data_IF_231303570116
#
_entry.id   IF_231303570116
#
_cell.length_a   1.000
_cell.length_b   1.000
_cell.length_c   1.000
_cell.angle_alpha   90.00
_cell.angle_beta   90.00
_cell.angle_gamma   90.00
#
_symmetry.space_group_name_H-M   'P 1'
#
loop_
_entity.id
_entity.type
_entity.pdbx_description
1 polymer ?
#
# COMPACT_ATOMS: atom_id res chain seq x y z
N UNK A 1 1.61 -16.40 5.07
CA UNK A 1 0.34 -16.56 4.39
C UNK A 1 0.15 -17.48 2.93
N UNK A 2 1.47 -18.06 2.25
CA UNK A 2 1.42 -18.83 1.27
C UNK A 2 0.65 -20.35 1.11
N UNK A 3 0.17 -20.30 0.48
CA UNK A 3 -0.60 -21.99 0.26
C UNK A 3 0.00 -22.76 -1.06
N UNK A 4 0.03 -24.34 -0.94
CA UNK A 4 0.30 -25.19 -1.92
C UNK A 4 -0.28 -24.78 -3.10
N UNK A 5 -1.33 -23.91 -3.98
CA UNK A 5 -1.01 -23.79 -5.06
C UNK A 5 -0.80 -22.70 -5.60
N UNK A 6 -0.06 -21.59 -4.37
CA UNK A 6 1.07 -20.91 -4.92
C UNK A 6 2.65 -21.26 -5.09
N UNK A 7 2.64 -22.11 -4.07
CA UNK A 7 3.83 -22.76 -4.62
C UNK A 7 3.99 -23.76 -5.46
N UNK A 8 2.90 -24.57 -5.74
CA UNK A 8 3.11 -24.80 -7.84
C UNK A 8 2.88 -24.08 -8.62
N UNK A 9 2.51 -23.14 -8.41
CA UNK A 9 2.49 -21.94 -9.49
C UNK A 9 4.23 -20.99 -9.73
N UNK A 10 5.10 -21.16 -8.88
CA UNK A 10 6.39 -20.49 -7.98
C UNK A 10 7.29 -21.82 -8.79
N UNK A 11 7.26 -23.05 -8.44
CA UNK A 11 7.61 -24.16 -9.13
C UNK A 11 7.54 -24.19 -10.32
N UNK A 12 6.05 -24.18 -11.09
CA UNK A 12 5.89 -24.29 -12.60
C UNK A 12 6.98 -23.20 -13.01
N UNK A 13 6.43 -21.82 -12.95
CA UNK A 13 7.23 -20.96 -13.50
C UNK A 13 8.94 -20.90 -13.47
N UNK A 14 9.27 -21.19 -12.30
CA UNK A 14 10.73 -21.52 -12.20
C UNK A 14 11.16 -22.54 -12.72
N UNK A 15 10.54 -23.84 -13.13
CA UNK A 15 11.01 -24.96 -14.09
C UNK A 15 11.21 -24.44 -15.87
N UNK A 16 10.13 -23.42 -16.16
CA UNK A 16 9.89 -22.87 -17.25
C UNK A 16 10.93 -21.97 -17.67
N UNK A 17 11.24 -20.73 -16.64
CA UNK A 17 12.12 -19.86 -16.54
C UNK A 17 13.72 -20.35 -16.53
N UNK A 18 14.29 -21.43 -16.21
CA UNK A 18 15.21 -22.67 -16.12
C UNK A 18 15.05 -23.65 -16.95
N UNK A 19 14.40 -23.62 -18.19
CA UNK A 19 14.12 -25.24 -18.96
C UNK A 19 15.26 -26.19 -19.06
N UNK A 20 16.79 -25.64 -19.24
CA UNK A 20 17.72 -26.55 -18.96
C UNK A 20 17.89 -27.29 -17.29
N UNK A 21 17.01 -27.52 -16.66
CA UNK A 21 16.78 -27.81 -15.53
C UNK A 21 15.46 -27.92 -14.63
N UNK A 22 14.48 -28.02 -15.84
CA UNK A 22 12.71 -28.10 -15.56
C UNK A 22 12.52 -29.75 -14.86
N UNK A 23 13.09 -30.48 -14.70
CA UNK A 23 13.19 -31.72 -13.76
C UNK A 23 12.86 -31.62 -12.37
N UNK A 24 14.01 -30.80 -11.79
CA UNK A 24 14.14 -30.23 -10.74
C UNK A 24 13.20 -29.21 -10.12
N UNK A 25 12.66 -29.74 -9.39
CA UNK A 25 11.93 -28.59 -8.23
C UNK A 25 12.41 -26.99 -8.00
N UNK A 26 11.45 -26.44 -8.74
CA UNK A 26 12.03 -24.79 -8.49
C UNK A 26 13.18 -24.41 -9.34
N UNK A 27 13.27 -25.10 -10.91
CA UNK A 27 14.20 -24.71 -11.48
C UNK A 27 15.60 -25.67 -11.02
N UNK A 28 15.88 -26.04 -9.95
CA UNK A 28 16.93 -25.92 -9.11
C UNK A 28 17.56 -24.76 -8.61
N UNK A 29 17.08 -24.22 -8.23
CA UNK A 29 17.57 -22.79 -7.26
C UNK A 29 17.35 -23.71 -5.87
N UNK A 30 18.33 -22.49 -5.22
CA UNK A 30 18.50 -22.73 -3.56
C UNK A 30 17.06 -21.96 -2.86
N UNK A 31 15.82 -22.73 -2.48
CA UNK A 31 15.10 -22.03 -2.27
C UNK A 31 14.95 -21.46 -0.32
N UNK A 32 14.77 -20.43 0.39
CA UNK A 32 14.59 -20.75 1.18
C UNK A 32 13.07 -20.25 2.02
N UNK A 33 12.32 -20.59 2.58
CA UNK A 33 11.14 -20.57 2.78
C UNK A 33 11.73 -19.45 4.65
N UNK A 34 10.85 -18.31 4.55
CA UNK A 34 10.80 -18.34 6.01
C UNK A 34 9.33 -17.63 6.28
N UNK A 35 9.37 -17.75 7.31
CA UNK A 35 8.04 -17.81 8.22
C UNK A 35 7.12 -17.99 9.24
N UNK A 36 6.37 -18.26 9.60
CA UNK A 36 5.75 -18.47 11.00
C UNK A 36 4.41 -19.52 10.53
N UNK A 37 4.22 -20.76 11.24
CA UNK A 37 3.16 -21.47 10.72
C UNK A 37 2.07 -21.23 12.11
N UNK A 38 2.32 -20.71 12.83
CA UNK A 38 1.31 -20.12 13.86
C UNK A 38 0.74 -18.99 13.93
N UNK A 39 1.29 -18.35 12.69
CA UNK A 39 0.24 -16.75 12.61
C UNK A 39 -0.20 -17.46 11.36
N UNK A 40 -1.32 -16.19 10.79
CA UNK A 40 -2.26 -15.97 9.81
C UNK A 40 -2.24 -17.36 8.79
N UNK A 41 -2.96 -18.62 8.56
CA UNK A 41 -2.99 -19.30 7.36
C UNK A 41 -3.12 -18.41 5.96
N UNK A 42 -2.76 -19.11 5.21
CA UNK A 42 -3.26 -18.47 3.72
C UNK A 42 -4.54 -18.24 3.54
N UNK A 43 -5.04 -16.78 3.01
CA UNK A 43 -6.63 -16.72 2.31
C UNK A 43 -6.87 -17.57 1.33
N UNK A 44 -8.18 -18.06 1.52
CA UNK A 44 -8.64 -19.35 0.55
C UNK A 44 -8.25 -20.09 0.07
N UNK A 45 -7.51 -20.82 0.15
CA UNK A 45 -6.11 -21.94 -0.08
C UNK A 45 -5.48 -22.63 1.18
N UNK A 46 -5.46 -23.69 0.77
CA UNK A 46 -4.96 -24.55 1.63
C UNK A 46 -3.42 -24.25 2.37
N UNK A 47 -2.88 -24.28 3.63
CA UNK A 47 -1.52 -24.11 4.04
C UNK A 47 -0.64 -25.18 3.61
N UNK A 48 0.87 -24.83 3.28
CA UNK A 48 1.47 -25.82 3.46
C UNK A 48 1.85 -26.97 4.09
N UNK A 49 1.28 -27.08 5.11
CA UNK A 49 1.76 -27.81 6.65
C UNK A 49 0.39 -28.77 6.29
N UNK A 50 -0.84 -28.09 5.15
CA UNK A 50 -2.12 -29.18 5.30
C UNK A 50 -1.60 -30.57 4.96
N UNK A 51 -2.18 -31.09 5.48
CA UNK A 51 -2.20 -33.09 5.84
C UNK A 51 -2.90 -33.91 5.31
N UNK A 52 -4.91 -33.74 5.16
CA UNK A 52 -5.44 -34.50 4.56
C UNK A 52 -5.46 -34.16 2.61
N UNK A 53 -6.64 -34.65 2.00
CA UNK A 53 -6.10 -35.08 0.30
C UNK A 53 -5.80 -33.53 -0.47
N UNK A 54 -4.97 -33.64 -1.13
CA UNK A 54 -4.98 -32.33 -2.30
C UNK A 54 -5.36 -32.87 -3.53
N UNK A 55 -5.66 -32.03 -4.52
CA UNK A 55 -6.04 -32.31 -5.69
C UNK A 55 -6.09 -31.53 -6.82
N UNK A 56 -5.56 -31.71 -7.88
CA UNK A 56 -5.04 -30.98 -9.16
C UNK A 56 -3.50 -30.19 -8.51
N UNK A 57 -3.49 -28.85 -8.79
CA UNK A 57 -2.61 -28.03 -8.76
C UNK A 57 -2.01 -28.12 -7.23
N UNK A 58 -2.45 -28.29 -6.42
CA UNK A 58 -2.46 -28.49 -4.90
C UNK A 58 -1.23 -29.63 -4.28
N UNK A 59 -1.21 -30.67 -5.50
CA UNK A 59 -0.41 -32.05 -5.21
C UNK A 59 1.01 -31.80 -5.52
N UNK A 60 1.36 -30.81 -6.44
CA UNK A 60 2.74 -30.12 -7.09
C UNK A 60 3.21 -29.10 -6.24
N UNK A 61 2.35 -28.37 -5.82
CA UNK A 61 2.44 -27.80 -4.19
C UNK A 61 2.97 -28.65 -3.01
N UNK A 62 2.18 -29.55 -2.77
CA UNK A 62 2.54 -30.38 -2.01
C UNK A 62 3.99 -31.27 -2.03
N UNK A 63 4.17 -31.45 -3.12
CA UNK A 63 5.13 -32.10 -3.13
C UNK A 63 6.63 -31.83 -3.55
N UNK A 64 6.43 -30.21 -3.83
CA UNK A 64 7.43 -28.97 -3.80
C UNK A 64 7.66 -28.71 -2.10
N UNK A 65 6.65 -28.82 -1.59
CA UNK A 65 6.70 -28.28 -0.10
C UNK A 65 7.36 -29.53 0.48
N UNK A 66 7.37 -30.70 0.18
CA UNK A 66 7.86 -32.11 0.87
C UNK A 66 9.14 -32.16 0.61
N UNK A 67 10.14 -31.67 -0.48
CA UNK A 67 11.05 -31.74 -0.98
C UNK A 67 12.30 -30.82 -0.22
N UNK A 68 11.50 -29.98 1.05
CA UNK A 68 12.58 -29.08 1.87
C UNK A 68 12.87 -30.64 3.19
N UNK A 69 13.99 -31.05 3.24
CA UNK A 69 14.66 -31.84 3.91
C UNK A 69 15.03 -31.34 5.13
N UNK A 70 15.39 -29.98 5.24
CA UNK A 70 15.78 -28.84 6.49
C UNK A 70 15.02 -28.18 7.00
N UNK A 71 14.89 -27.45 8.13
CA UNK A 71 14.01 -27.06 9.26
C UNK A 71 15.17 -26.25 9.88
N UNK A 72 15.06 -24.88 10.36
CA UNK A 72 15.31 -23.97 10.94
C UNK A 72 14.80 -23.12 12.14
N UNK A 73 14.86 -23.71 13.62
CA UNK A 73 13.82 -22.96 14.54
C UNK A 73 14.62 -21.44 14.93
N UNK A 74 14.25 -20.54 14.58
CA UNK A 74 14.94 -19.43 15.54
C UNK A 74 13.83 -19.72 17.48
N UNK A 75 14.75 -19.67 18.16
CA UNK A 75 13.98 -19.68 19.66
C UNK A 75 14.02 -18.24 20.12
N UNK A 76 15.16 -17.04 20.00
CA UNK A 76 14.76 -16.06 20.70
C UNK A 76 14.32 -14.63 20.06
N UNK A 77 13.48 -14.17 20.92
CA UNK A 77 12.23 -13.21 20.60
C UNK A 77 12.87 -11.97 20.76
N UNK A 78 13.43 -11.45 19.53
CA UNK A 78 14.02 -10.09 19.42
C UNK A 78 13.26 -8.75 19.62
N UNK A 79 12.34 -8.89 19.41
CA UNK A 79 10.67 -8.05 19.35
C UNK A 79 10.31 -7.30 20.64
N UNK A 80 10.85 -8.72 21.27
CA UNK A 80 10.07 -8.28 23.43
C UNK A 80 11.42 -8.38 24.21
N UNK A 81 12.66 -7.90 23.98
CA UNK A 81 13.67 -7.90 24.71
C UNK A 81 13.63 -7.12 25.90
N UNK A 82 14.18 -7.43 27.16
CA UNK A 82 14.12 -6.79 28.54
C UNK A 82 13.41 -7.67 29.20
N UNK A 83 13.60 -7.83 30.32
CA UNK A 83 13.39 -8.68 31.27
C UNK A 83 11.73 -8.12 32.22
N UNK A 84 11.38 -6.56 32.09
CA UNK A 84 10.39 -6.16 32.06
C UNK A 84 9.61 -6.15 31.17
N UNK A 85 10.05 -6.89 29.84
CA UNK A 85 8.96 -7.75 29.00
C UNK A 85 8.93 -9.08 29.05
N UNK A 86 9.28 -9.97 29.76
CA UNK A 86 9.71 -11.50 30.32
C UNK A 86 7.87 -11.92 30.07
N UNK A 87 7.07 -11.59 31.27
CA UNK A 87 5.93 -11.82 31.06
C UNK A 87 4.88 -11.74 29.92
N UNK A 88 5.10 -10.82 29.15
CA UNK A 88 4.43 -10.61 27.93
C UNK A 88 5.18 -11.44 26.94
N UNK A 89 6.07 -11.70 27.01
CA UNK A 89 6.75 -12.81 26.08
C UNK A 89 6.49 -13.87 26.19
N UNK A 90 6.54 -14.97 27.72
CA UNK A 90 5.82 -15.89 27.78
C UNK A 90 4.16 -15.77 27.64
N UNK A 91 3.55 -15.10 27.78
CA UNK A 91 1.87 -14.86 27.43
C UNK A 91 2.05 -14.93 25.78
N UNK A 92 2.62 -14.70 25.29
CA UNK A 92 2.82 -14.50 23.59
C UNK A 92 3.15 -15.77 22.92
N UNK A 93 3.87 -16.91 23.96
CA UNK A 93 4.44 -17.76 23.71
C UNK A 93 3.27 -18.81 23.98
N UNK A 94 2.97 -18.73 25.13
CA UNK A 94 1.68 -19.81 25.07
C UNK A 94 0.46 -19.45 24.48
N UNK A 95 0.16 -18.13 24.15
CA UNK A 95 -0.71 -18.00 22.68
C UNK A 95 -0.27 -18.62 21.78
N UNK A 96 0.69 -18.61 21.16
CA UNK A 96 0.69 -19.24 20.38
C UNK A 96 0.61 -20.44 20.08
N UNK A 97 0.77 -21.59 20.94
CA UNK A 97 0.87 -22.88 21.38
C UNK A 97 -0.77 -23.11 21.77
N UNK A 98 -1.44 -21.87 21.81
CA UNK A 98 -2.92 -22.18 22.58
C UNK A 98 -2.83 -22.74 23.79
N UNK A 99 -1.85 -22.95 24.72
CA UNK A 99 -1.72 -23.70 25.97
C UNK A 99 -1.44 -22.33 26.87
N UNK A 100 -2.92 -21.59 27.14
CA UNK A 100 -2.46 -20.18 27.61
C UNK A 100 -2.62 -20.36 29.70
N UNK A 101 -1.84 -20.07 30.28
CA UNK A 101 -1.98 -20.35 31.66
C UNK A 101 -2.88 -19.19 32.70
N UNK A 102 -3.40 -19.26 33.26
CA UNK A 102 -4.11 -18.31 34.02
C UNK A 102 -3.34 -17.00 34.68
N UNK A 103 -2.35 -17.03 35.06
CA UNK A 103 -1.19 -15.52 34.70
C UNK A 103 -1.30 -14.62 33.81
N UNK A 104 -1.08 -15.61 32.40
CA UNK A 104 -0.53 -14.58 31.37
C UNK A 104 -2.40 -13.97 30.61
N UNK A 105 -3.16 -15.24 31.02
CA UNK A 105 -4.64 -14.28 31.02
C UNK A 105 -5.08 -13.60 31.58
N UNK A 106 -4.55 -13.42 32.85
CA UNK A 106 -4.94 -11.83 33.91
C UNK A 106 -4.08 -11.19 32.99
N UNK A 107 -2.90 -11.36 32.73
CA UNK A 107 -2.33 -10.46 32.37
C UNK A 107 -2.92 -9.41 31.36
N UNK A 108 -2.96 -10.61 30.19
CA UNK A 108 -3.62 -10.29 28.95
C UNK A 108 -5.06 -9.37 29.42
N UNK A 109 -5.78 -9.77 30.43
CA UNK A 109 -7.20 -9.33 30.34
C UNK A 109 -7.13 -8.11 31.67
N UNK A 110 -5.71 -7.38 31.88
CA UNK A 110 -5.42 -6.05 32.62
C UNK A 110 -5.53 -5.44 31.59
N UNK A 111 -4.94 -5.59 30.30
CA UNK A 111 -4.50 -4.78 29.16
C UNK A 111 -5.81 -4.06 28.19
N UNK A 112 -7.44 -3.97 28.86
CA UNK A 112 -8.22 -4.17 28.29
C UNK A 112 -9.02 -2.24 28.60
N UNK A 113 -8.75 -1.87 27.61
CA UNK A 113 -9.77 -0.01 28.01
C UNK A 113 -10.18 0.23 29.18
N UNK A 114 -11.18 -0.49 29.48
CA UNK A 114 -12.04 -0.60 30.89
C UNK A 114 -11.25 -0.82 31.87
N UNK A 115 -9.76 -0.98 31.71
CA UNK A 115 -8.85 -1.36 33.10
C UNK A 115 -8.01 -0.49 33.10
N UNK A 116 -7.72 0.55 32.05
CA UNK A 116 -6.64 1.19 32.11
C UNK A 116 -7.02 2.90 32.23
N UNK A 117 -6.06 3.64 33.25
CA UNK A 117 -6.12 5.17 33.18
C UNK A 117 -6.51 5.93 32.29
N UNK A 118 -7.08 6.68 32.34
CA UNK A 118 -7.21 7.96 31.12
C UNK A 118 -5.74 8.47 30.26
N UNK A 119 -4.63 8.80 31.28
CA UNK A 119 -3.14 8.86 30.73
C UNK A 119 -2.64 8.01 30.25
N UNK A 120 -2.63 6.52 30.49
CA UNK A 120 -2.39 5.46 29.76
C UNK A 120 -2.74 5.34 28.11
N UNK A 121 -4.47 5.24 28.53
CA UNK A 121 -5.36 5.01 27.17
C UNK A 121 -5.12 6.31 26.36
N UNK A 122 -4.47 7.69 26.68
CA UNK A 122 -4.20 8.99 25.54
C UNK A 122 -2.86 8.26 25.27
N UNK A 123 -1.73 7.79 25.92
CA UNK A 123 -0.78 7.25 25.05
C UNK A 123 -0.68 6.53 24.15
N UNK A 124 -2.27 5.99 23.89
CA UNK A 124 -2.17 5.23 22.74
C UNK A 124 -3.74 6.09 21.49
N UNK A 125 -3.71 7.02 22.45
CA UNK A 125 -4.48 8.37 20.92
C UNK A 125 -4.47 8.43 19.64
N UNK A 126 -2.65 7.81 19.63
CA UNK A 126 -1.48 7.63 18.24
C UNK A 126 -1.39 6.48 17.93
N UNK A 127 -1.86 5.24 18.74
CA UNK A 127 -1.29 4.09 18.35
C UNK A 127 -1.61 3.23 16.76
N UNK A 128 -1.28 2.36 16.55
CA UNK A 128 -1.79 1.04 15.43
C UNK A 128 -2.70 0.10 15.93
N UNK A 129 -4.22 0.65 15.74
CA UNK A 129 -4.99 -0.06 16.27
C UNK A 129 -5.12 -1.10 14.79
N UNK A 130 -5.31 -2.49 15.19
CA UNK A 130 -5.48 -3.68 14.01
C UNK A 130 -6.81 -4.57 14.68
N UNK A 131 -7.59 -4.77 13.52
CA UNK A 131 -9.24 -4.96 13.58
C UNK A 131 -9.36 -6.35 12.95
N UNK A 132 -10.44 -6.69 12.69
CA UNK A 132 -10.79 -8.48 12.14
C UNK A 132 -11.19 -8.08 11.00
N UNK A 133 -11.99 -6.94 10.40
CA UNK A 133 -12.67 -7.04 9.14
C UNK A 133 -11.95 -5.78 8.65
N UNK A 134 -12.25 -5.56 7.60
CA UNK A 134 -11.89 -4.34 6.56
C UNK A 134 -13.03 -3.18 6.87
N UNK A 135 -14.13 -3.60 7.32
CA UNK A 135 -15.04 -2.34 7.51
C UNK A 135 -14.82 -1.97 8.80
N UNK A 136 -14.41 -3.15 9.75
CA UNK A 136 -14.42 -2.05 11.52
C UNK A 136 -12.65 -1.37 11.08
N UNK A 137 -11.91 -1.27 9.63
CA UNK A 137 -10.89 -0.39 9.55
C UNK A 137 -10.88 0.56 8.68
N UNK A 138 -12.15 0.53 8.00
CA UNK A 138 -12.84 1.87 7.16
C UNK A 138 -13.52 2.46 8.79
N UNK A 139 -14.36 2.12 9.07
CA UNK A 139 -14.99 2.52 10.27
C UNK A 139 -14.23 3.21 11.24
N UNK A 140 -13.49 3.17 11.72
CA UNK A 140 -12.03 3.54 12.39
C UNK A 140 -11.23 5.04 11.97
N UNK A 141 -11.23 4.84 10.64
CA UNK A 141 -10.60 5.76 9.73
C UNK A 141 -11.42 6.83 9.76
N UNK A 142 -12.29 6.74 9.00
CA UNK A 142 -13.59 7.39 8.61
C UNK A 142 -13.90 8.62 10.16
N UNK A 143 -14.02 7.47 11.22
CA UNK A 143 -14.28 8.21 12.61
C UNK A 143 -13.36 9.01 12.99
N UNK A 144 -11.71 8.51 12.60
CA UNK A 144 -10.97 9.30 13.03
C UNK A 144 -10.31 10.54 11.93
N UNK A 145 -11.30 10.42 10.85
CA UNK A 145 -10.30 11.39 10.03
C UNK A 145 -11.66 12.91 9.82
N UNK A 146 -12.72 12.18 10.73
CA UNK A 146 -13.85 13.30 11.23
C UNK A 146 -13.07 14.06 12.47
N UNK A 147 -12.71 13.52 13.00
CA UNK A 147 -12.13 13.86 14.80
C UNK A 147 -11.25 14.87 14.23
N UNK A 148 -10.35 14.70 13.23
CA UNK A 148 -9.42 16.05 12.80
C UNK A 148 -9.45 17.27 12.50
N UNK A 149 -11.00 17.51 12.33
CA UNK A 149 -12.06 18.65 11.95
C UNK A 149 -11.08 19.86 11.11
N UNK A 150 -10.50 19.18 10.48
CA UNK A 150 -9.81 19.33 8.89
C UNK A 150 -11.00 19.82 8.14
N UNK A 151 -10.47 20.14 6.61
CA UNK A 151 -11.27 20.30 5.49
C UNK A 151 -11.08 18.82 5.01
N UNK A 152 -11.95 18.27 4.05
CA UNK A 152 -11.82 17.20 3.71
C UNK A 152 -11.97 17.19 2.53
N UNK A 153 -11.13 16.18 1.41
CA UNK A 153 -11.00 16.24 -0.31
C UNK A 153 -11.48 15.27 -0.53
N UNK A 154 -12.39 14.88 -1.27
CA UNK A 154 -12.63 13.75 -1.92
C UNK A 154 -11.80 13.67 -3.13
N UNK A 155 -10.71 12.52 -3.30
CA UNK A 155 -10.14 12.16 -4.63
C UNK A 155 -10.66 11.24 -5.04
N UNK A 156 -11.56 11.50 -6.89
CA UNK A 156 -12.30 10.36 -7.32
C UNK A 156 -11.12 9.68 -8.36
N UNK A 157 -11.27 8.05 -8.14
CA UNK A 157 -10.04 7.43 -9.50
C UNK A 157 -10.91 7.79 -10.64
N UNK A 158 -10.22 7.49 -11.47
CA UNK A 158 -10.37 8.00 -12.94
C UNK A 158 -10.55 6.60 -13.72
N UNK A 159 -11.62 5.84 -13.52
CA UNK A 159 -11.31 4.41 -14.29
C UNK A 159 -11.57 4.74 -15.90
N UNK A 160 -10.82 3.64 -16.71
CA UNK A 160 -10.57 3.37 -18.03
C UNK A 160 -11.23 2.19 -18.27
N UNK A 161 -11.69 2.03 -19.32
CA UNK A 161 -12.07 0.80 -20.60
C UNK A 161 -13.44 0.45 -19.76
N UNK A 162 -14.31 -0.61 -20.71
CA UNK A 162 -15.82 -0.71 -20.52
C UNK A 162 -16.15 -1.69 -19.02
N UNK A 163 -17.25 -1.39 -18.51
CA UNK A 163 -17.32 -1.95 -17.16
C UNK A 163 -16.51 -1.68 -15.80
N UNK A 164 -15.06 -0.45 -16.09
CA UNK A 164 -14.09 -0.68 -14.99
C UNK A 164 -15.13 0.50 -13.97
N UNK A 165 -15.72 1.32 -14.14
CA UNK A 165 -16.22 2.21 -13.13
C UNK A 165 -17.29 1.60 -12.61
N UNK A 166 -17.95 0.18 -12.69
CA UNK A 166 -18.55 -0.66 -12.01
C UNK A 166 -17.91 -1.88 -10.83
N UNK A 167 -16.89 -2.43 -11.67
CA UNK A 167 -16.01 -3.40 -11.02
C UNK A 167 -15.70 -2.89 -9.60
N UNK A 168 -15.74 -3.99 -8.68
CA UNK A 168 -15.29 -3.64 -7.42
C UNK A 168 -13.79 -3.57 -6.83
N UNK A 169 -13.42 -2.89 -5.94
CA UNK A 169 -12.26 -2.17 -5.58
C UNK A 169 -10.90 -3.11 -5.39
N UNK A 170 -10.69 -4.79 -5.27
CA UNK A 170 -10.38 -5.97 -5.20
C UNK A 170 -10.13 -6.05 -6.73
N UNK A 171 -10.72 -6.04 -7.79
CA UNK A 171 -10.58 -6.02 -8.91
C UNK A 171 -9.85 -4.74 -9.41
N UNK A 172 -9.94 -3.85 -8.61
CA UNK A 172 -9.05 -2.86 -9.02
C UNK A 172 -7.86 -2.77 -8.43
N UNK A 173 -7.16 -3.62 -8.07
CA UNK A 173 -5.99 -3.66 -7.37
C UNK A 173 -6.34 -2.82 -5.78
N UNK A 174 -7.33 -2.89 -4.99
CA UNK A 174 -7.47 -2.68 -3.81
C UNK A 174 -7.82 -0.93 -4.15
N UNK A 175 -7.93 -0.15 -5.06
CA UNK A 175 -7.86 1.29 -5.15
C UNK A 175 -9.62 1.47 -4.95
N UNK A 176 -9.89 2.05 -4.20
CA UNK A 176 -11.23 2.85 -3.66
C UNK A 176 -11.59 3.53 -4.57
N UNK A 177 -12.97 3.98 -5.22
CA UNK A 177 -14.03 4.43 -5.92
C UNK A 177 -13.33 5.70 -5.73
N UNK A 178 -13.63 6.30 -4.24
CA UNK A 178 -13.79 7.54 -4.26
C UNK A 178 -12.40 7.84 -2.55
N UNK A 179 -11.57 8.00 -2.40
CA UNK A 179 -10.74 8.51 -1.03
C UNK A 179 -10.74 9.58 -0.50
N UNK A 180 -11.36 9.81 0.72
CA UNK A 180 -11.43 11.06 1.37
C UNK A 180 -10.17 11.47 1.86
N UNK A 181 -9.53 12.85 2.12
CA UNK A 181 -8.25 12.98 2.59
C UNK A 181 -8.14 14.62 3.42
N UNK A 182 -7.19 14.27 4.26
CA UNK A 182 -7.31 15.93 4.83
C UNK A 182 -5.57 16.66 5.47
N UNK A 183 -5.36 17.22 5.80
CA UNK A 183 -4.22 17.54 5.89
C UNK A 183 -3.83 16.95 8.03
N UNK A 184 -2.73 16.71 7.81
CA UNK A 184 -3.28 15.93 9.42
C UNK A 184 -2.98 14.52 9.84
N UNK A 185 -4.29 14.33 8.34
CA UNK A 185 -4.32 12.24 8.54
C UNK A 185 -2.93 11.97 8.36
N UNK A 186 -3.01 10.66 8.38
CA UNK A 186 -1.68 9.68 8.65
C UNK A 186 -1.88 9.31 7.14
N UNK A 187 -0.40 8.58 6.18
CA UNK A 187 -0.74 7.49 5.08
C UNK A 187 -0.57 6.34 5.03
N UNK A 188 -0.64 5.53 4.19
CA UNK A 188 0.03 4.19 3.96
C UNK A 188 -0.07 3.94 2.06
N UNK A 189 1.05 3.46 1.65
CA UNK A 189 1.12 3.36 0.43
C UNK A 189 0.76 1.87 0.33
N UNK A 190 -0.44 1.30 -0.39
CA UNK A 190 -0.82 -0.14 -1.32
C UNK A 190 -0.06 -0.71 -2.10
N UNK A 191 0.95 -0.01 -2.65
CA UNK A 191 1.70 -0.22 -3.61
C UNK A 191 2.84 -0.32 -3.59
N UNK A 192 3.49 -1.07 -4.32
CA UNK A 192 4.91 0.07 -4.91
C UNK A 192 5.21 0.97 -5.37
N UNK A 193 5.90 2.35 -5.37
CA UNK A 193 6.47 3.33 -6.16
C UNK A 193 7.63 3.05 -6.66
N UNK A 194 8.85 3.10 -5.00
CA UNK A 194 9.92 2.85 -5.99
C UNK A 194 10.71 2.63 -4.88
N UNK A 195 11.20 1.33 -4.41
CA UNK A 195 11.42 0.42 -3.48
C UNK A 195 13.22 0.63 -2.70
N UNK A 196 13.94 1.25 -3.84
CA UNK A 196 15.61 1.74 -3.30
C UNK A 196 15.25 2.95 -2.33
N UNK A 197 14.70 3.45 -2.46
CA UNK A 197 14.20 4.55 -1.50
C UNK A 197 12.75 4.78 -0.53
N UNK A 198 12.73 3.36 -0.30
CA UNK A 198 11.80 3.13 0.98
C UNK A 198 10.29 3.26 0.44
N UNK A 199 9.66 3.61 -1.09
CA UNK A 199 8.35 4.06 -1.49
C UNK A 199 7.75 2.22 -1.82
N UNK A 200 7.77 1.77 -0.98
CA UNK A 200 7.08 0.30 -0.77
C UNK A 200 5.65 0.12 -0.04
N UNK A 201 5.16 -1.05 -0.69
CA UNK A 201 3.87 -1.76 -0.06
C UNK A 201 4.00 -1.62 1.45
N UNK A 202 3.25 -0.53 2.19
CA UNK A 202 3.02 -0.89 3.80
C UNK A 202 4.19 0.55 4.57
N UNK A 203 4.88 1.00 3.36
CA UNK A 203 5.55 2.19 3.91
C UNK A 203 4.02 3.44 4.10
N UNK A 204 4.63 4.31 5.13
CA UNK A 204 3.93 5.25 6.03
C UNK A 204 4.26 6.91 6.02
N UNK A 205 3.48 7.32 5.57
CA UNK A 205 3.84 9.14 5.56
C UNK A 205 2.68 9.92 6.88
N UNK A 206 3.60 10.84 7.69
CA UNK A 206 2.78 11.58 9.09
C UNK A 206 2.61 12.72 8.49
N UNK A 207 3.07 13.10 7.78
CA UNK A 207 2.77 14.78 7.02
C UNK A 207 3.09 14.42 5.81
N UNK A 208 1.85 15.22 5.35
CA UNK A 208 1.81 15.72 3.33
C UNK A 208 1.65 17.11 3.04
N UNK A 209 1.54 17.45 2.06
CA UNK A 209 0.50 18.87 1.35
C UNK A 209 -0.09 18.47 0.52
N UNK A 210 -1.36 19.14 0.60
CA UNK A 210 -2.43 18.77 -0.83
C UNK A 210 -2.28 20.11 -1.22
N UNK A 211 -1.04 19.78 -2.77
CA UNK A 211 -0.85 20.66 -3.95
C UNK A 211 -1.94 20.32 -5.06
N UNK A 212 -3.18 21.63 -4.86
CA UNK A 212 -4.79 21.60 -5.57
C UNK A 212 -4.28 22.12 -6.94
N UNK A 213 -3.47 21.85 -8.10
CA UNK A 213 -3.41 22.80 -9.01
C UNK A 213 -4.23 22.83 -10.04
N UNK A 214 -4.69 23.99 -10.59
CA UNK A 214 -6.04 24.04 -11.42
C UNK A 214 -5.46 23.00 -12.70
N UNK A 215 -5.87 22.02 -12.73
CA UNK A 215 -5.20 21.15 -13.62
C UNK A 215 -4.07 20.33 -13.52
N UNK A 216 -3.60 19.25 -13.55
CA UNK A 216 -2.20 18.38 -13.85
C UNK A 216 -1.77 18.41 -12.29
N UNK A 217 -2.29 17.13 -11.80
CA UNK A 217 -0.82 16.63 -11.12
C UNK A 217 -1.23 17.28 -9.43
N UNK A 218 -0.94 16.23 -8.28
CA UNK A 218 -0.62 16.07 -6.76
C UNK A 218 0.59 16.13 -6.49
N UNK A 219 1.37 17.16 -5.61
CA UNK A 219 2.57 17.25 -5.81
C UNK A 219 2.35 16.76 -4.28
N UNK A 220 3.50 15.28 -3.85
CA UNK A 220 3.97 15.10 -2.17
C UNK A 220 5.81 15.76 -2.40
N UNK A 221 5.45 16.79 -1.47
CA UNK A 221 6.78 17.09 -1.04
C UNK A 221 6.99 16.79 0.06
N UNK A 222 7.92 15.98 0.24
CA UNK A 222 8.43 15.73 1.65
C UNK A 222 9.88 16.33 2.29
N UNK A 223 10.06 17.73 2.70
CA UNK A 223 10.94 17.91 3.77
C UNK A 223 11.14 17.59 4.32
N UNK A 224 13.00 16.94 4.56
CA UNK A 224 13.96 16.01 5.45
C UNK A 224 13.21 14.39 5.84
N UNK A 225 13.80 14.00 5.00
CA UNK A 225 14.12 12.01 5.37
C UNK A 225 14.35 11.93 6.31
N UNK A 226 13.66 11.88 7.46
CA UNK A 226 14.23 11.49 9.14
C UNK A 226 13.91 9.96 9.11
N UNK A 227 14.85 9.10 9.32
CA UNK A 227 14.37 7.78 9.93
C UNK A 227 13.67 8.04 11.62
N UNK A 228 12.51 7.69 11.81
CA UNK A 228 11.57 8.02 12.37
C UNK A 228 10.01 7.22 12.44
N UNK A 229 9.89 6.87 14.21
CA UNK A 229 9.48 5.94 14.37
C UNK A 229 7.67 5.65 14.92
N UNK A 230 6.99 5.84 13.64
CA UNK A 230 5.62 5.16 13.85
C UNK A 230 5.17 6.85 13.49
N UNK A 231 3.43 6.82 13.69
CA UNK A 231 2.16 6.03 13.95
C UNK A 231 1.31 6.53 12.60
N UNK A 232 -0.24 6.01 12.79
CA UNK A 232 -0.75 5.56 11.56
C UNK A 232 -2.29 6.49 11.74
N UNK A 233 -3.65 6.73 10.53
CA UNK A 233 -3.69 6.45 9.37
C UNK A 233 -4.86 6.50 8.82
N UNK A 234 -5.11 6.35 7.40
CA UNK A 234 -6.20 6.95 6.18
C UNK A 234 -4.56 6.01 4.76
N UNK A 235 -5.87 5.42 3.74
CA UNK A 235 -5.02 4.71 3.01
C UNK A 235 -5.28 5.78 1.25
N UNK A 236 -4.02 5.40 0.28
CA UNK A 236 -4.27 6.34 -0.26
C UNK A 236 -3.20 5.75 -1.93
N UNK A 237 -3.50 6.10 -2.80
CA UNK A 237 -2.85 5.13 -3.94
C UNK A 237 -2.29 6.74 -5.22
N UNK A 238 -0.90 6.23 -6.05
CA UNK A 238 -1.28 7.95 -6.47
C UNK A 238 -0.13 6.95 -7.74
N UNK A 239 -0.68 6.50 -8.98
CA UNK A 239 0.25 5.79 -9.81
C UNK A 239 0.45 6.74 -11.17
N UNK A 240 1.78 7.45 -10.75
CA UNK A 240 1.66 8.79 -11.92
C UNK A 240 2.72 9.51 -11.31
N UNK A 241 3.96 9.33 -10.59
CA UNK A 241 4.24 10.78 -9.96
C UNK A 241 6.25 11.00 -10.72
N UNK A 242 6.44 9.63 -11.49
CA UNK A 242 7.57 9.82 -11.79
C UNK A 242 8.29 11.29 -13.06
N UNK A 243 7.57 11.47 -13.85
CA UNK A 243 7.73 12.54 -14.52
C UNK A 243 7.75 13.83 -14.59
N UNK A 244 7.15 13.85 -13.27
CA UNK A 244 6.67 15.26 -12.93
C UNK A 244 8.04 15.84 -11.38
N UNK A 245 8.18 14.86 -11.19
CA UNK A 245 9.51 15.24 -9.84
C UNK A 245 11.12 15.33 -10.39
N UNK A 246 11.47 14.96 -12.09
CA UNK A 246 12.17 15.79 -13.17
C UNK A 246 11.92 16.94 -13.26
N UNK A 247 10.61 17.42 -14.16
CA UNK A 247 10.40 18.56 -14.21
C UNK A 247 10.41 19.70 -12.86
N UNK A 248 10.23 19.01 -11.48
CA UNK A 248 9.95 20.31 -10.58
C UNK A 248 11.19 20.79 -10.47
N UNK A 249 12.61 19.79 -10.82
CA UNK A 249 13.83 20.12 -10.19
C UNK A 249 14.43 21.84 -11.16
N UNK A 250 14.22 21.54 -12.69
CA UNK A 250 14.12 22.56 -13.60
C UNK A 250 13.41 23.78 -12.90
N UNK A 251 12.20 23.82 -12.71
CA UNK A 251 11.06 24.75 -12.37
C UNK A 251 11.46 25.65 -11.60
N UNK A 252 12.34 25.11 -10.40
CA UNK A 252 12.66 26.17 -9.02
C UNK A 252 13.05 27.67 -8.89
N UNK A 253 13.37 27.86 -10.72
CA UNK A 253 13.71 29.45 -10.50
C UNK A 253 12.15 30.49 -11.17
N UNK A 254 11.29 29.93 -10.64
CA UNK A 254 9.82 30.80 -11.71
C UNK A 254 9.38 30.92 -10.11
N UNK A 255 9.10 32.41 -9.92
CA UNK A 255 8.31 33.20 -9.08
C UNK A 255 6.60 33.58 -9.39
N UNK A 256 5.63 33.08 -8.59
CA UNK A 256 4.94 34.02 -8.68
C UNK A 256 2.96 32.85 -8.41
N UNK A 257 2.54 33.96 -7.58
CA UNK A 257 1.29 33.60 -6.90
C UNK A 257 -0.02 33.88 -8.03
N UNK A 258 -1.04 33.07 -7.40
CA UNK A 258 -1.96 32.50 -8.02
C UNK A 258 -3.52 32.34 -7.06
N UNK A 259 -4.44 32.96 -7.01
CA UNK A 259 -5.67 33.33 -5.80
C UNK A 259 -6.40 31.70 -6.30
N UNK A 260 -7.15 31.07 -5.35
CA UNK A 260 -8.03 30.02 -5.99
C UNK A 260 -9.71 30.45 -6.03
N UNK A 261 -10.16 28.93 -6.65
CA UNK A 261 -11.96 28.93 -7.27
C UNK A 261 -11.76 27.63 -7.31
N UNK A 262 -13.02 27.03 -6.91
CA UNK A 262 -13.51 25.86 -6.42
C UNK A 262 -13.30 24.82 -8.05
N UNK A 263 -12.79 23.83 -8.46
CA UNK A 263 -12.34 23.11 -9.33
C UNK A 263 -12.29 21.42 -8.87
N UNK A 264 -12.74 20.58 -9.32
CA UNK A 264 -12.47 18.85 -9.81
C UNK A 264 -11.45 18.81 -9.84
N UNK A 265 -10.48 17.85 -9.51
CA UNK A 265 -9.18 17.35 -10.30
C UNK A 265 -9.51 15.66 -10.36
N UNK A 266 -9.08 15.33 -11.43
CA UNK A 266 -8.71 13.62 -11.60
C UNK A 266 -7.33 13.38 -12.15
N UNK A 267 -7.21 11.90 -12.02
CA UNK A 267 -5.80 11.23 -11.81
C UNK A 267 -6.12 10.32 -12.79
N UNK A 268 -4.82 9.85 -13.71
CA UNK A 268 -5.11 8.85 -14.61
C UNK A 268 -3.78 7.62 -14.42
N UNK A 269 -4.31 6.12 -14.04
CA UNK A 269 -3.45 4.73 -14.75
C UNK A 269 -3.49 4.97 -15.64
N UNK A 270 -1.83 4.09 -15.89
CA UNK A 270 -1.80 2.81 -17.65
C UNK A 270 -1.58 1.88 -17.36
N UNK A 271 -2.10 1.16 -18.01
CA UNK A 271 -1.29 -0.54 -17.93
C UNK A 271 -0.22 -0.49 -18.96
N UNK A 272 0.83 -1.22 -18.99
CA UNK A 272 1.70 -1.82 -19.84
C UNK A 272 0.92 -3.19 -20.15
N UNK A 273 1.00 -3.63 -21.34
CA UNK A 273 0.13 -5.18 -22.32
C UNK A 273 1.13 -5.41 -23.46
N UNK A 274 1.27 -6.64 -23.85
CA UNK A 274 2.22 -7.29 -25.18
C UNK A 274 4.05 -6.85 -24.91
N UNK A 275 4.30 -7.60 -25.66
CA UNK A 275 5.95 -8.04 -25.91
C UNK A 275 5.83 -7.89 -27.42
N UNK A 276 6.86 -6.89 -27.75
CA UNK A 276 7.41 -7.42 -29.55
C UNK A 276 8.72 -7.06 -29.31
N UNK A 277 9.81 -7.49 -30.36
CA UNK A 277 10.98 -7.39 -30.21
C UNK A 277 11.34 -5.50 -30.86
N UNK A 278 13.00 -4.91 -30.26
CA UNK A 278 13.89 -4.38 -31.41
C UNK A 278 12.84 -2.60 -31.82
N UNK A 279 12.90 -1.71 -31.46
CA UNK A 279 12.48 -0.69 -31.89
C UNK A 279 13.15 0.65 -30.96
N UNK A 280 14.02 1.39 -31.56
CA UNK A 280 14.19 2.34 -30.83
C UNK A 280 13.10 3.23 -31.64
N UNK A 281 12.42 4.54 -31.17
CA UNK A 281 11.83 5.75 -31.97
C UNK A 281 11.91 6.61 -31.33
N UNK A 282 12.37 7.70 -31.92
CA UNK A 282 12.38 9.24 -31.53
C UNK A 282 10.47 9.62 -31.67
N UNK A 283 10.35 10.81 -30.74
CA UNK A 283 9.18 11.53 -30.88
C UNK A 283 9.55 13.21 -30.68
N UNK A 284 10.14 13.82 -31.54
CA UNK A 284 10.37 15.32 -31.53
C UNK A 284 9.34 16.10 -31.32
N UNK A 285 9.61 17.45 -30.69
CA UNK A 285 8.27 17.88 -30.31
C UNK A 285 8.76 19.39 -31.12
N UNK A 286 7.70 19.49 -31.85
CA UNK A 286 7.75 21.13 -32.48
C UNK A 286 7.44 22.49 -32.13
N UNK A 287 7.81 23.71 -32.31
CA UNK A 287 8.18 24.74 -30.78
C UNK A 287 7.18 25.80 -32.17
N UNK A 288 6.29 25.93 -32.06
CA UNK A 288 5.43 26.78 -32.94
C UNK A 288 4.96 27.67 -32.09
N UNK A 289 5.94 28.99 -32.63
CA UNK A 289 6.13 30.48 -31.55
C UNK A 289 5.92 31.82 -32.51
N UNK A 290 4.74 32.29 -32.48
CA UNK A 290 4.38 33.77 -32.81
C UNK A 290 3.13 34.30 -32.37
N UNK A 291 4.10 35.67 -31.08
CA UNK A 291 4.28 36.88 -31.82
C UNK A 291 2.37 37.70 -31.46
N UNK A 292 2.75 38.83 -30.81
CA UNK A 292 1.71 39.79 -30.64
C UNK A 292 1.87 40.63 -31.92
N UNK A 293 0.43 41.38 -32.36
CA UNK A 293 -0.05 42.75 -32.82
C UNK A 293 -1.13 42.34 -33.11
N UNK A 294 -2.03 43.65 -33.04
CA UNK A 294 -2.01 44.80 -32.72
C UNK A 294 -3.40 45.83 -32.21
N UNK A 295 -3.61 46.71 -31.89
CA UNK A 295 -4.81 47.77 -32.06
C UNK A 295 -5.88 47.37 -32.86
N UNK A 296 -6.97 47.28 -32.43
CA UNK A 296 -8.40 46.75 -33.49
C UNK A 296 -10.03 47.94 -33.00
N UNK A 297 -10.47 48.75 -33.27
CA UNK A 297 -12.06 48.88 -32.24
C UNK A 297 -12.67 48.33 -33.18
N UNK A 298 -13.87 47.86 -32.29
CA UNK A 298 -15.27 48.12 -32.47
C UNK A 298 -16.34 48.33 -31.21
N UNK A 299 -16.64 49.57 -31.30
CA UNK A 299 -17.92 49.85 -30.20
C UNK A 299 -19.08 49.34 -31.01
N UNK A 300 -19.90 48.59 -30.57
CA UNK A 300 -21.43 49.12 -30.57
C UNK A 300 -22.86 48.55 -29.44
N UNK A 301 -22.38 49.49 -28.97
CA UNK A 301 -24.30 49.39 -27.49
C UNK A 301 -25.50 50.07 -28.70
N UNK A 302 -26.03 49.04 -28.99
CA UNK A 302 -27.68 48.93 -29.16
C UNK A 302 -28.32 48.22 -28.24
N UNK A 303 -29.43 48.54 -27.27
CA UNK A 303 -30.24 48.09 -26.55
C UNK A 303 -31.64 48.61 -27.01
N UNK A 304 -32.89 47.81 -26.83
CA UNK A 304 -33.82 48.41 -26.12
C UNK A 304 -34.41 47.15 -25.27
N UNK A 305 -35.85 47.50 -24.20
CA UNK A 305 -36.63 46.92 -23.80
C UNK A 305 -36.88 45.10 -23.89
#
# INVERSE_FOLDING_TARGET
MSGLRQLSWIDDRLREAFPNRNEEFFGGLNILLVGDLFQLPPVLQKPLYYEKEVQGVEINGRNAYRRFDKSVFLKVVQRQRGDELEAFRTALGELRLLQLSVESWKLLSSRVQAKLDDQEVARFANALRVYTTKDRVNEYNHYHLDRLSRPVIQVKAKNVGLGSAAAPDDKAGNLAKQTPMCIGARLMLTSNLWQPIGLYNGARASRFSLDIRAASSMRFCSSSVGILTKPPLLVMFAPRLMKLIYDCIESADGNSEVRPSHKTVHMQSGRHEGMHENGWTDVRFDKGLARRRDFGQYCNCSGRE
#
